data_IF_898551566539
#
_entry.id   IF_898551566539
#
_cell.length_a   1.000
_cell.length_b   1.000
_cell.length_c   1.000
_cell.angle_alpha   90.00
_cell.angle_beta   90.00
_cell.angle_gamma   90.00
#
_symmetry.space_group_name_H-M   'P 1'
#
loop_
_entity.id
_entity.type
_entity.pdbx_description
1 polymer ?
#
# COMPACT_ATOMS: atom_id res chain seq x y z
N UNK A 1 -4.90 37.80 27.53
CA UNK A 1 -5.87 36.96 26.62
C UNK A 1 -4.60 37.16 25.04
N UNK A 2 -3.34 38.05 25.17
CA UNK A 2 -2.41 37.26 24.48
C UNK A 2 -1.77 36.59 24.67
N UNK A 3 -0.96 35.41 25.34
CA UNK A 3 -0.60 34.31 26.06
C UNK A 3 -1.42 33.23 25.29
N UNK A 4 -2.45 33.43 25.68
CA UNK A 4 -3.71 32.68 25.25
C UNK A 4 -4.07 32.23 23.81
N UNK A 5 -3.91 33.44 22.61
CA UNK A 5 -3.88 33.47 21.77
C UNK A 5 -2.56 33.06 20.67
N UNK A 6 -1.34 33.42 21.56
CA UNK A 6 -0.13 32.31 21.10
C UNK A 6 0.09 31.16 21.22
N UNK A 7 -0.74 30.10 22.63
CA UNK A 7 -0.74 29.13 22.68
C UNK A 7 -1.67 28.38 21.92
N UNK A 8 -2.80 28.91 21.47
CA UNK A 8 -4.06 28.54 20.35
C UNK A 8 -3.08 28.38 19.15
N UNK A 9 -2.58 29.50 18.76
CA UNK A 9 -1.53 29.79 17.13
C UNK A 9 -0.85 28.50 16.87
N UNK A 10 -0.23 28.46 18.28
CA UNK A 10 1.23 27.06 18.42
C UNK A 10 0.58 26.18 18.36
N UNK A 11 -0.67 25.31 18.83
CA UNK A 11 -1.53 24.46 19.02
C UNK A 11 -1.95 23.96 17.52
N UNK A 12 -2.60 25.06 16.85
CA UNK A 12 -2.99 24.86 15.44
C UNK A 12 -2.07 24.67 14.33
N UNK A 13 -0.87 25.40 14.74
CA UNK A 13 0.15 24.94 13.54
C UNK A 13 0.97 23.41 14.05
N UNK A 14 0.99 23.17 15.46
CA UNK A 14 1.31 21.53 15.40
C UNK A 14 0.29 21.01 14.70
N UNK A 15 -0.85 21.29 14.82
CA UNK A 15 -1.84 20.11 13.94
C UNK A 15 -2.19 20.18 12.30
N UNK A 16 -1.42 21.91 12.00
CA UNK A 16 -1.66 21.55 10.45
C UNK A 16 -0.26 21.50 9.95
N UNK A 17 0.71 21.58 10.32
CA UNK A 17 1.98 21.08 9.96
C UNK A 17 2.56 19.76 10.18
N UNK A 18 1.63 19.19 11.40
CA UNK A 18 2.34 17.40 11.82
C UNK A 18 2.37 17.01 10.25
N UNK A 19 3.98 16.21 9.88
CA UNK A 19 3.85 15.12 8.96
C UNK A 19 3.76 13.87 9.96
N UNK A 20 2.66 12.94 9.42
CA UNK A 20 2.28 11.81 9.73
C UNK A 20 3.67 10.41 9.09
N UNK A 21 4.47 11.30 8.44
CA UNK A 21 5.86 10.28 7.59
C UNK A 21 6.95 11.51 8.46
N UNK A 22 8.23 10.95 9.16
CA UNK A 22 9.06 11.71 9.61
C UNK A 22 10.63 10.47 8.95
N UNK A 23 11.33 11.29 9.23
CA UNK A 23 12.74 10.51 9.05
C UNK A 23 13.18 9.93 10.93
N UNK A 24 13.36 8.78 10.79
CA UNK A 24 14.25 7.99 11.87
C UNK A 24 15.46 8.47 11.65
N UNK A 25 15.85 7.92 10.70
CA UNK A 25 17.47 7.55 10.69
C UNK A 25 17.72 7.93 9.14
N UNK A 26 18.74 8.56 9.22
CA UNK A 26 19.59 9.15 7.08
C UNK A 26 20.83 8.83 7.82
N UNK A 27 21.19 7.41 6.94
CA UNK A 27 23.07 6.99 7.13
C UNK A 27 23.44 6.92 6.10
N UNK A 28 22.97 7.20 5.08
CA UNK A 28 23.89 6.97 3.55
C UNK A 28 22.88 7.60 2.33
N UNK A 29 22.87 8.65 1.87
CA UNK A 29 22.11 8.88 0.68
C UNK A 29 22.96 8.54 -0.89
N UNK A 30 22.18 7.96 -2.17
CA UNK A 30 22.82 7.88 -3.34
C UNK A 30 21.77 8.47 -4.08
N UNK A 31 22.50 9.09 -5.62
CA UNK A 31 21.66 9.38 -6.30
C UNK A 31 20.83 8.71 -7.33
N UNK A 32 19.76 9.08 -7.00
CA UNK A 32 18.44 8.09 -7.13
C UNK A 32 18.04 8.30 -8.76
N UNK A 33 18.19 7.44 -9.48
CA UNK A 33 17.77 7.57 -10.92
C UNK A 33 16.20 6.37 -11.23
N UNK A 34 16.31 5.67 -10.15
CA UNK A 34 15.35 4.45 -10.28
C UNK A 34 13.86 5.11 -9.73
N UNK A 35 13.04 4.62 -10.49
CA UNK A 35 11.41 5.04 -10.19
C UNK A 35 10.68 4.20 -9.21
N UNK A 36 10.96 2.52 -9.03
CA UNK A 36 10.74 1.78 -8.50
C UNK A 36 11.12 2.02 -6.42
N UNK A 37 9.82 1.69 -5.86
CA UNK A 37 10.22 1.18 -4.36
C UNK A 37 9.47 0.03 -4.17
N UNK A 38 10.22 -1.40 -4.04
CA UNK A 38 10.10 -2.69 -3.75
C UNK A 38 10.39 -3.17 -2.88
N UNK A 39 9.29 -3.90 -2.07
CA UNK A 39 9.83 -4.92 -1.07
C UNK A 39 10.76 -5.75 -0.91
N UNK A 40 11.46 -6.26 -0.07
CA UNK A 40 12.77 -7.17 -0.16
C UNK A 40 12.83 -7.18 1.19
N UNK A 41 13.24 -8.80 1.21
CA UNK A 41 13.61 -8.84 2.73
C UNK A 41 15.08 -8.81 2.78
N UNK A 42 15.73 -8.21 4.10
CA UNK A 42 17.03 -7.61 4.26
C UNK A 42 17.61 -9.13 4.39
N UNK A 43 16.93 -9.81 4.84
CA UNK A 43 18.40 -10.98 5.84
C UNK A 43 18.67 -11.93 4.56
N UNK A 44 18.15 -11.87 3.09
CA UNK A 44 18.53 -12.50 2.04
C UNK A 44 18.96 -11.94 0.96
N UNK A 45 18.90 -10.76 1.02
CA UNK A 45 19.41 -9.59 -0.19
C UNK A 45 20.49 -9.06 0.33
N UNK A 46 21.42 -8.90 -0.77
CA UNK A 46 22.79 -7.99 -0.65
C UNK A 46 22.02 -6.22 -0.81
N UNK A 47 21.01 -6.24 -0.61
CA UNK A 47 20.73 -4.50 -0.12
C UNK A 47 21.57 -3.92 0.59
N UNK A 48 21.72 -2.42 0.21
CA UNK A 48 22.18 -1.49 0.84
C UNK A 48 21.48 -0.36 1.69
N UNK A 49 21.20 -1.00 3.16
CA UNK A 49 20.51 0.31 4.35
C UNK A 49 21.13 1.47 4.06
N UNK A 50 19.76 2.82 3.88
CA UNK A 50 20.30 3.80 3.42
C UNK A 50 19.88 4.77 4.54
N UNK A 51 18.54 4.42 4.96
CA UNK A 51 17.84 4.75 6.45
C UNK A 51 16.40 4.35 6.54
N UNK A 52 15.98 5.38 7.38
CA UNK A 52 14.48 4.89 7.65
C UNK A 52 13.59 5.93 7.97
N UNK A 53 12.21 5.54 7.88
CA UNK A 53 11.26 6.47 8.34
C UNK A 53 10.05 5.73 9.23
N UNK A 54 9.62 6.68 10.07
CA UNK A 54 8.53 6.47 11.36
C UNK A 54 6.78 6.95 10.11
N UNK A 55 5.97 6.53 10.62
CA UNK A 55 4.70 6.63 10.38
C UNK A 55 4.13 6.43 11.62
N UNK A 56 3.76 7.85 12.15
CA UNK A 56 2.98 7.89 12.95
C UNK A 56 1.42 8.64 12.69
N UNK A 57 0.69 7.96 13.64
CA UNK A 57 -0.62 8.38 13.04
C UNK A 57 -1.77 7.31 12.29
N UNK A 58 -2.17 6.90 12.50
CA UNK A 58 -3.74 5.94 11.52
C UNK A 58 -4.19 6.79 10.29
N UNK A 59 -4.23 6.55 9.38
CA UNK A 59 -4.91 7.03 7.93
C UNK A 59 -5.37 5.93 7.25
N UNK A 60 -6.62 6.22 6.59
CA UNK A 60 -7.47 5.80 5.75
C UNK A 60 -6.89 6.04 4.26
N UNK A 61 -6.07 6.93 4.29
CA UNK A 61 -5.52 7.29 2.70
C UNK A 61 -4.33 6.03 2.22
N UNK A 62 -4.15 5.20 2.30
CA UNK A 62 -3.26 4.39 2.10
C UNK A 62 -2.08 4.69 0.94
N UNK A 63 -2.78 5.22 -0.33
CA UNK A 63 -1.78 5.94 -1.41
C UNK A 63 -1.66 7.31 -0.82
N UNK A 64 -2.00 8.08 -0.46
CA UNK A 64 -1.02 9.41 0.51
C UNK A 64 0.20 8.89 1.59
N UNK A 65 -0.23 7.95 2.26
CA UNK A 65 1.07 7.52 3.25
C UNK A 65 2.24 6.66 2.40
N UNK A 66 1.93 6.05 1.58
CA UNK A 66 2.57 5.45 0.56
C UNK A 66 3.56 6.48 -0.47
N UNK A 67 2.94 7.50 -1.00
CA UNK A 67 3.67 8.83 -1.54
C UNK A 67 4.55 9.73 -0.44
N UNK A 68 4.33 9.69 0.55
CA UNK A 68 5.34 10.61 1.86
C UNK A 68 6.51 9.91 1.63
N UNK A 69 5.94 8.43 2.17
CA UNK A 69 6.89 7.12 2.47
C UNK A 69 8.07 7.07 1.10
N UNK A 70 7.56 7.09 -0.44
CA UNK A 70 8.11 7.57 -1.53
C UNK A 70 8.79 8.26 -1.74
N UNK A 71 8.27 9.95 -1.25
CA UNK A 71 9.03 11.08 -1.52
C UNK A 71 10.22 10.57 -0.90
N UNK A 72 10.67 10.41 0.64
CA UNK A 72 11.38 10.30 1.41
C UNK A 72 12.33 9.47 1.00
N UNK A 73 11.83 8.05 0.09
CA UNK A 73 12.83 7.25 -0.20
C UNK A 73 13.99 7.48 -1.24
N UNK A 74 13.53 8.52 -2.03
CA UNK A 74 13.10 9.11 -3.31
C UNK A 74 14.61 10.12 -2.83
N UNK A 75 14.70 10.97 -2.00
CA UNK A 75 14.89 12.30 -1.39
C UNK A 75 16.71 11.57 -0.94
N UNK A 76 16.86 10.14 -0.68
CA UNK A 76 18.14 9.22 -0.12
C UNK A 76 18.44 8.52 -1.32
N UNK A 77 17.61 8.25 -2.18
CA UNK A 77 18.10 7.07 -3.34
C UNK A 77 17.35 5.91 -3.19
N UNK A 78 16.94 5.92 -2.36
CA UNK A 78 16.31 4.21 -1.79
C UNK A 78 15.32 3.78 -2.84
N UNK A 79 15.72 2.14 -3.87
CA UNK A 79 14.44 1.75 -4.40
C UNK A 79 13.77 1.05 -3.86
N UNK A 80 14.26 0.18 -2.63
CA UNK A 80 13.48 -0.73 -1.84
C UNK A 80 13.30 -0.43 -0.81
N UNK A 81 12.69 -1.57 0.44
CA UNK A 81 12.58 -1.03 1.51
C UNK A 81 11.83 -2.52 1.98
N UNK A 82 11.66 -2.49 3.44
CA UNK A 82 11.07 -3.62 4.34
C UNK A 82 10.68 -3.12 5.54
N UNK A 83 9.55 -3.39 6.22
CA UNK A 83 8.84 -3.13 7.35
C UNK A 83 10.11 -3.94 8.53
N UNK A 84 10.11 -2.72 9.49
CA UNK A 84 11.02 -2.87 10.47
C UNK A 84 9.87 -2.94 12.06
N UNK A 85 10.00 -3.88 12.54
CA UNK A 85 9.01 -4.06 13.78
C UNK A 85 9.81 -3.32 14.93
N UNK A 86 8.85 -2.83 15.72
CA UNK A 86 9.62 -2.38 16.91
C UNK A 86 10.08 -3.61 18.10
N UNK A 87 10.58 -3.20 18.84
CA UNK A 87 11.70 -4.60 19.61
C UNK A 87 11.01 -3.87 21.68
N UNK A 88 10.37 -5.00 21.94
CA UNK A 88 9.41 -4.49 23.49
C UNK A 88 11.19 -4.28 24.31
N UNK A 89 10.95 -4.10 25.81
CA UNK A 89 11.66 -4.09 26.66
C UNK A 89 12.40 -5.45 26.98
N UNK A 90 11.78 -6.82 26.77
CA UNK A 90 11.87 -8.18 26.50
C UNK A 90 12.32 -8.49 25.49
N UNK A 91 12.94 -7.93 24.23
CA UNK A 91 13.23 -8.14 23.08
C UNK A 91 12.71 -8.98 21.89
N UNK A 92 11.37 -8.81 22.38
CA UNK A 92 10.29 -9.36 21.00
C UNK A 92 10.11 -8.61 20.04
N UNK A 93 9.38 -8.85 19.12
CA UNK A 93 9.26 -8.11 17.58
C UNK A 93 7.56 -7.93 17.94
N UNK A 94 7.34 -6.35 18.06
CA UNK A 94 6.10 -5.95 17.99
C UNK A 94 5.82 -6.56 16.95
N UNK A 95 3.59 -6.47 16.83
CA UNK A 95 2.97 -7.48 15.56
C UNK A 95 2.79 -5.22 14.93
N UNK A 96 2.44 -5.42 13.92
CA UNK A 96 2.50 -4.86 13.35
C UNK A 96 1.39 -3.45 13.58
N UNK A 97 1.72 -2.23 13.48
CA UNK A 97 0.69 -1.16 14.52
C UNK A 97 0.39 -0.54 13.04
N UNK A 98 -0.64 -0.09 12.85
CA UNK A 98 -1.50 1.03 11.95
C UNK A 98 -1.31 2.25 12.31
N UNK A 99 -1.10 2.33 13.49
CA UNK A 99 -0.90 4.01 14.25
C UNK A 99 0.31 4.35 14.63
N UNK A 100 1.46 3.23 14.31
CA UNK A 100 2.85 3.33 13.89
C UNK A 100 3.92 2.18 13.45
N UNK A 101 4.57 2.40 12.90
CA UNK A 101 5.29 1.64 12.38
C UNK A 101 6.70 2.15 11.33
N UNK A 102 7.55 1.49 11.27
CA UNK A 102 8.58 1.78 10.43
C UNK A 102 8.92 0.76 9.10
N UNK A 103 9.67 1.86 8.38
CA UNK A 103 10.18 0.90 7.38
C UNK A 103 11.71 1.52 6.60
N UNK A 104 12.19 0.35 6.86
CA UNK A 104 13.69 0.65 6.47
C UNK A 104 13.97 0.71 5.00
N UNK A 105 15.07 1.67 4.70
CA UNK A 105 14.84 1.84 2.98
C UNK A 105 16.55 1.71 2.82
N UNK A 106 16.37 1.13 1.61
CA UNK A 106 17.64 0.00 0.84
C UNK A 106 17.78 0.60 -0.80
N UNK A 107 19.01 0.50 -0.93
CA UNK A 107 19.19 0.64 -2.52
C UNK A 107 19.59 -0.83 -2.86
N UNK A 108 18.91 -1.51 -3.99
CA UNK A 108 19.56 -2.79 -4.27
C UNK A 108 19.30 -2.83 -6.08
N UNK A 109 20.19 -2.98 -6.82
CA UNK A 109 20.39 -2.75 -8.42
C UNK A 109 19.25 -3.82 -8.95
N UNK A 110 18.39 -3.26 -9.84
CA UNK A 110 17.12 -3.64 -10.30
C UNK A 110 16.87 -4.93 -10.76
N UNK A 111 18.53 -5.31 -11.28
CA UNK A 111 18.71 -6.63 -12.07
C UNK A 111 18.76 -7.83 -10.81
N UNK A 112 19.03 -6.95 -9.48
CA UNK A 112 18.56 -8.12 -8.26
C UNK A 112 17.50 -8.35 -7.77
N UNK A 113 16.59 -7.56 -7.91
CA UNK A 113 15.54 -7.41 -7.54
C UNK A 113 14.78 -8.76 -7.45
N UNK A 114 13.91 -9.31 -6.99
CA UNK A 114 13.34 -10.76 -7.21
C UNK A 114 12.05 -10.36 -7.98
N UNK A 115 12.09 -11.36 -8.87
CA UNK A 115 10.30 -11.18 -9.51
C UNK A 115 9.61 -12.18 -9.42
N UNK A 116 7.98 -12.06 -9.32
CA UNK A 116 7.25 -12.98 -8.68
C UNK A 116 5.79 -13.14 -9.74
N UNK A 117 6.09 -14.26 -10.66
CA UNK A 117 5.62 -14.80 -11.62
C UNK A 117 4.24 -15.25 -11.47
N UNK A 118 3.32 -15.71 -12.23
CA UNK A 118 2.61 -16.41 -12.57
C UNK A 118 1.41 -16.06 -10.65
N UNK A 119 1.07 -15.35 -10.23
CA UNK A 119 0.57 -15.20 -9.18
C UNK A 119 -0.41 -13.74 -9.57
N UNK A 120 -1.76 -13.47 -8.47
CA UNK A 120 -2.10 -12.77 -8.56
C UNK A 120 -2.48 -12.47 -7.18
N UNK A 121 -2.22 -11.38 -6.44
CA UNK A 121 -2.90 -10.00 -5.79
C UNK A 121 -4.12 -10.11 -6.00
N UNK A 122 -5.07 -10.12 -4.63
CA UNK A 122 -6.01 -9.27 -4.72
C UNK A 122 -6.18 -8.69 -3.41
N UNK A 123 -5.96 -7.41 -3.17
CA UNK A 123 -6.15 -5.75 -2.07
C UNK A 123 -7.67 -5.83 -1.66
N UNK A 124 -8.44 -5.78 -0.47
CA UNK A 124 -9.71 -5.24 -0.01
C UNK A 124 -9.49 -3.67 -0.02
N UNK A 125 -10.33 -2.76 0.22
CA UNK A 125 -10.16 -1.15 0.12
C UNK A 125 -9.81 -1.24 2.08
N UNK A 126 -8.94 0.24 2.68
CA UNK A 126 -9.19 -0.04 3.57
C UNK A 126 -9.88 0.31 4.70
N UNK A 127 -11.72 1.01 4.33
CA UNK A 127 -12.42 0.99 5.49
C UNK A 127 -13.54 0.14 4.82
N UNK A 128 -13.95 -0.67 4.62
CA UNK A 128 -15.12 -1.71 4.12
C UNK A 128 -14.52 -2.83 3.45
N UNK A 129 -15.48 -3.44 4.16
CA UNK A 129 -15.81 -5.01 3.82
C UNK A 129 -16.15 -4.97 2.39
N UNK A 130 -15.73 -6.31 1.74
CA UNK A 130 -16.09 -6.54 0.21
C UNK A 130 -16.25 -7.84 -0.10
N UNK A 131 -17.64 -8.34 -1.08
CA UNK A 131 -17.36 -9.53 -1.70
C UNK A 131 -17.67 -9.42 -3.32
N UNK A 132 -16.58 -10.75 -3.42
CA UNK A 132 -16.41 -10.66 -5.00
C UNK A 132 -16.54 -12.13 -5.46
N UNK A 133 -16.92 -12.33 -6.84
CA UNK A 133 -16.36 -13.72 -7.56
C UNK A 133 -15.30 -13.93 -8.33
N UNK A 134 -14.55 -14.92 -7.67
CA UNK A 134 -13.45 -15.67 -8.46
C UNK A 134 -13.73 -16.96 -8.96
N UNK A 135 -13.92 -17.20 -10.11
CA UNK A 135 -14.28 -18.15 -11.10
C UNK A 135 -15.57 -18.42 -10.27
N UNK A 136 -16.45 -17.73 -10.31
CA UNK A 136 -17.82 -18.27 -9.54
C UNK A 136 -18.04 -18.73 -8.17
N UNK A 137 -16.69 -18.60 -7.75
CA UNK A 137 -16.54 -18.50 -6.37
C UNK A 137 -16.93 -17.68 -5.10
N UNK A 138 -17.51 -17.67 -4.47
CA UNK A 138 -17.79 -16.08 -3.43
C UNK A 138 -16.23 -15.93 -2.58
N UNK A 139 -15.85 -14.88 -2.86
CA UNK A 139 -14.94 -14.89 -1.35
C UNK A 139 -15.22 -13.85 -0.72
N UNK A 140 -14.91 -13.20 0.39
CA UNK A 140 -15.47 -11.96 1.39
C UNK A 140 -14.10 -11.76 2.06
N UNK A 141 -13.74 -10.31 1.86
CA UNK A 141 -12.84 -9.68 1.81
C UNK A 141 -13.49 -8.79 3.60
N UNK A 142 -12.27 -8.98 4.69
CA UNK A 142 -12.30 -8.22 5.30
C UNK A 142 -11.55 -6.83 4.54
N UNK A 143 -11.99 -5.64 5.11
CA UNK A 143 -11.00 -4.35 5.21
C UNK A 143 -9.66 -4.51 5.62
N UNK A 144 -8.55 -3.51 4.63
CA UNK A 144 -7.56 -3.77 5.11
C UNK A 144 -6.99 -5.02 4.81
N UNK A 145 -7.48 -6.23 4.32
CA UNK A 145 -6.95 -7.80 4.07
C UNK A 145 -6.62 -7.69 2.33
N UNK A 146 -5.92 -8.62 2.32
CA UNK A 146 -5.78 -9.09 0.87
C UNK A 146 -5.40 -10.72 0.65
N UNK A 147 -5.40 -11.31 -0.30
CA UNK A 147 -5.29 -12.60 -0.82
C UNK A 147 -4.27 -13.14 -2.10
N UNK A 148 -3.47 -13.86 -1.76
CA UNK A 148 -2.86 -14.23 -3.15
C UNK A 148 -2.83 -15.61 -3.57
N UNK A 149 -3.06 -15.28 -5.18
CA UNK A 149 -3.82 -17.01 -5.68
C UNK A 149 -2.77 -17.10 -6.82
N UNK A 150 -2.07 -18.63 -6.94
CA UNK A 150 -1.20 -19.26 -8.01
C UNK A 150 -2.05 -19.05 -9.18
N UNK A 151 -1.54 -18.95 -10.15
CA UNK A 151 -1.90 -19.13 -11.66
C UNK A 151 -1.82 -20.32 -11.90
N UNK A 152 -2.75 -20.94 -12.74
CA UNK A 152 -2.53 -22.08 -13.60
C UNK A 152 -2.51 -21.82 -14.93
N UNK A 153 -1.51 -22.35 -15.86
CA UNK A 153 -1.22 -22.08 -17.07
C UNK A 153 -2.44 -22.56 -17.91
N UNK A 154 -2.74 -21.50 -18.48
CA UNK A 154 -4.08 -21.22 -19.84
C UNK A 154 -5.21 -21.36 -19.29
N UNK A 155 -5.28 -21.65 -17.79
CA UNK A 155 -6.79 -20.75 -16.93
C UNK A 155 -7.25 -19.51 -17.37
N UNK A 156 -9.00 -19.40 -17.23
CA UNK A 156 -9.12 -17.99 -17.45
C UNK A 156 -9.55 -17.47 -15.86
N UNK A 157 -8.67 -16.24 -15.26
CA UNK A 157 -9.75 -16.42 -14.29
C UNK A 157 -10.56 -14.66 -14.16
N UNK A 158 -11.53 -14.81 -13.37
CA UNK A 158 -12.70 -14.38 -13.61
C UNK A 158 -13.26 -13.57 -11.84
N UNK A 159 -12.58 -12.13 -12.41
CA UNK A 159 -13.10 -11.62 -10.85
C UNK A 159 -14.28 -10.31 -10.94
N UNK A 160 -15.19 -10.49 -10.19
CA UNK A 160 -16.08 -9.97 -10.43
C UNK A 160 -16.62 -9.32 -9.00
N UNK A 161 -17.17 -7.91 -8.76
CA UNK A 161 -17.59 -6.88 -7.79
C UNK A 161 -19.10 -7.50 -7.52
N UNK A 162 -20.01 -8.44 -8.28
CA UNK A 162 -21.18 -8.81 -8.08
C UNK A 162 -22.29 -7.91 -7.87
N UNK A 163 -21.81 -6.64 -8.11
CA UNK A 163 -23.21 -5.50 -7.71
C UNK A 163 -23.60 -5.42 -9.55
N UNK A 164 -24.87 -4.81 -9.45
CA UNK A 164 -25.19 -4.53 -10.61
C UNK A 164 -25.25 -3.75 -11.56
N UNK A 165 -24.15 -2.92 -11.21
CA UNK A 165 -23.44 -2.19 -11.98
C UNK A 165 -21.55 -2.07 -11.70
N UNK A 166 -21.30 -3.26 -11.38
CA UNK A 166 -19.86 -3.81 -10.42
C UNK A 166 -19.11 -3.68 -11.43
N UNK A 167 -17.93 -3.69 -11.58
CA UNK A 167 -16.45 -3.91 -12.58
C UNK A 167 -16.31 -5.94 -12.46
N UNK A 168 -16.12 -6.17 -14.12
CA UNK A 168 -15.61 -7.56 -13.90
C UNK A 168 -13.86 -7.69 -14.50
N UNK A 169 -12.84 -8.34 -13.98
CA UNK A 169 -12.11 -8.35 -14.79
C UNK A 169 -11.62 -9.55 -15.14
N UNK A 170 -11.37 -9.84 -16.54
CA UNK A 170 -10.74 -11.81 -16.74
C UNK A 170 -9.64 -11.76 -17.34
N UNK A 171 -8.71 -12.31 -16.32
CA UNK A 171 -7.51 -12.44 -16.71
C UNK A 171 -7.05 -13.99 -17.44
N UNK A 172 -6.14 -14.05 -18.33
CA UNK A 172 -5.57 -14.81 -18.78
C UNK A 172 -4.56 -15.50 -18.27
N UNK A 173 -4.22 -16.44 -17.95
CA UNK A 173 -3.59 -17.08 -17.29
C UNK A 173 -2.45 -17.40 -17.93
N UNK A 174 -1.11 -17.18 -17.28
CA UNK A 174 0.26 -17.67 -17.94
C UNK A 174 1.18 -17.95 -16.87
N UNK A 175 2.12 -18.78 -16.24
CA UNK A 175 2.66 -18.78 -15.40
C UNK A 175 4.22 -18.13 -15.11
N UNK A 176 4.84 -17.72 -16.43
CA UNK A 176 5.40 -16.97 -16.36
C UNK A 176 5.23 -15.30 -16.86
N UNK A 177 4.09 -14.81 -16.58
CA UNK A 177 3.86 -13.27 -17.04
C UNK A 177 3.80 -13.11 -15.23
N UNK A 178 4.08 -11.53 -15.09
CA UNK A 178 4.73 -10.67 -14.26
C UNK A 178 3.31 -11.42 -13.13
N UNK A 179 4.12 -10.56 -11.60
CA UNK A 179 2.47 -10.63 -11.08
C UNK A 179 1.31 -9.63 -10.66
N UNK A 180 0.26 -9.97 -11.17
CA UNK A 180 -0.71 -8.99 -11.15
C UNK A 180 -1.12 -8.70 -10.13
N UNK A 181 -1.47 -7.44 -9.91
CA UNK A 181 -1.47 -6.87 -8.51
C UNK A 181 -3.52 -5.84 -8.95
N UNK A 182 -4.21 -6.37 -8.24
CA UNK A 182 -5.44 -6.03 -8.17
C UNK A 182 -5.70 -5.43 -6.90
N UNK A 183 -6.83 -3.99 -6.08
CA UNK A 183 -7.27 -3.97 -5.50
C UNK A 183 -9.43 -3.30 -5.57
N UNK A 184 -9.46 -3.72 -4.78
CA UNK A 184 -10.93 -3.52 -4.83
C UNK A 184 -11.75 -2.12 -4.32
N UNK A 185 -12.33 -1.57 -4.83
CA UNK A 185 -13.13 -0.36 -4.77
C UNK A 185 -14.31 -0.68 -4.16
N UNK A 186 -14.57 0.32 -2.89
CA UNK A 186 -16.07 -0.03 -2.42
C UNK A 186 -16.91 0.58 -3.29
N UNK A 187 -18.42 1.02 -2.89
CA UNK A 187 -18.98 1.95 -3.85
C UNK A 187 -18.73 2.95 -2.88
N UNK A 188 -19.19 3.85 -3.96
CA UNK A 188 -19.08 5.48 -4.09
C UNK A 188 -19.99 6.39 -4.77
N UNK A 189 -20.31 8.13 -4.02
CA UNK A 189 -21.48 8.12 -4.29
C UNK A 189 -20.28 10.00 -4.58
N UNK A 190 -20.37 10.13 -5.68
CA UNK A 190 -20.09 11.47 -5.65
C UNK A 190 -21.04 12.25 -6.22
N UNK A 191 -20.93 13.51 -6.00
CA UNK A 191 -21.76 14.75 -6.91
C UNK A 191 -21.48 14.63 -8.27
N UNK A 192 -22.33 15.30 -8.80
CA UNK A 192 -21.78 15.74 -10.54
C UNK A 192 -21.13 16.81 -10.50
N UNK A 193 -20.42 17.19 -11.44
CA UNK A 193 -19.19 17.90 -11.74
C UNK A 193 -19.83 19.12 -11.71
N UNK A 194 -19.35 20.65 -11.23
CA UNK A 194 -20.06 21.97 -10.81
C UNK A 194 -20.63 22.26 -12.49
N UNK A 195 -21.90 22.66 -12.74
CA UNK A 195 -22.53 22.76 -13.32
C UNK A 195 -23.76 21.88 -14.13
N UNK A 196 -23.50 20.52 -13.59
CA UNK A 196 -24.70 19.54 -13.91
C UNK A 196 -25.21 19.08 -12.76
N UNK A 197 -26.74 18.68 -13.11
CA UNK A 197 -27.20 18.41 -12.12
C UNK A 197 -27.14 16.99 -12.26
N UNK A 198 -26.91 16.27 -10.85
CA UNK A 198 -26.45 14.69 -10.98
C UNK A 198 -25.93 14.00 -9.52
N UNK A 199 -25.77 13.04 -9.69
CA UNK A 199 -25.49 11.69 -8.40
C UNK A 199 -24.58 10.88 -9.90
N UNK A 200 -23.55 10.52 -9.55
CA UNK A 200 -22.35 9.97 -9.94
C UNK A 200 -22.36 8.71 -8.78
N UNK A 201 -23.07 7.37 -9.21
CA UNK A 201 -22.87 6.40 -8.37
C UNK A 201 -22.15 5.12 -9.27
N UNK A 202 -21.11 4.63 -8.02
CA UNK A 202 -19.94 3.37 -8.77
C UNK A 202 -20.06 2.56 -8.23
N UNK A 203 -20.66 1.16 -8.29
CA UNK A 203 -21.14 0.13 -7.61
C UNK A 203 -20.06 -0.52 -6.68
N UNK A 204 -19.09 -0.39 -7.53
CA UNK A 204 -17.99 -0.88 -7.08
C UNK A 204 -16.85 -1.44 -7.80
N UNK A 205 -15.44 -1.20 -7.52
CA UNK A 205 -14.38 -1.28 -9.25
C UNK A 205 -12.97 -2.02 -8.73
N UNK A 206 -12.15 -2.71 -9.73
CA UNK A 206 -11.73 -3.30 -9.71
C UNK A 206 -10.04 -2.70 -10.46
N UNK A 207 -9.39 -2.33 -9.83
CA UNK A 207 -8.41 -1.47 -10.29
C UNK A 207 -7.05 -1.95 -10.02
N UNK A 208 -6.06 -1.94 -11.13
CA UNK A 208 -4.54 -2.21 -11.17
C UNK A 208 -4.02 -1.72 -10.21
N UNK A 209 -3.14 -2.27 -9.30
CA UNK A 209 -2.23 -1.63 -8.57
C UNK A 209 -0.88 -1.92 -9.37
N UNK A 210 0.61 -0.82 -9.25
CA UNK A 210 1.37 -0.41 -9.59
C UNK A 210 2.37 -1.76 -8.20
N UNK A 211 3.26 -2.11 -8.84
CA UNK A 211 3.93 -3.12 -7.70
C UNK A 211 4.07 -2.66 -6.50
N UNK A 212 5.43 -1.37 -6.72
CA UNK A 212 5.28 -0.36 -5.13
C UNK A 212 4.83 -0.20 -4.64
N UNK A 213 3.26 0.14 -5.09
CA UNK A 213 2.45 0.15 -4.08
C UNK A 213 1.48 -0.83 -3.35
N UNK A 214 1.33 -1.93 -4.14
CA UNK A 214 0.79 -3.22 -3.74
C UNK A 214 2.10 -3.99 -2.84
N UNK A 215 3.48 -3.62 -3.01
CA UNK A 215 4.22 -4.39 -2.17
C UNK A 215 4.37 -3.17 -1.29
N UNK A 216 3.88 -2.16 -0.81
CA UNK A 216 3.14 -1.44 0.00
C UNK A 216 2.14 -2.07 1.18
N UNK A 217 1.21 -2.24 0.43
CA UNK A 217 -0.43 -2.96 0.71
C UNK A 217 0.30 -3.84 1.71
N UNK A 218 1.01 -5.14 1.12
CA UNK A 218 1.18 -5.89 1.61
C UNK A 218 2.23 -6.15 2.71
N UNK A 219 2.04 -4.91 3.43
CA UNK A 219 3.18 -4.81 5.03
C UNK A 219 1.86 -4.29 5.41
N UNK A 220 1.00 -3.44 5.20
CA UNK A 220 0.20 -2.20 6.20
C UNK A 220 -1.14 -3.56 6.01
N UNK A 221 -1.17 -4.60 5.08
CA UNK A 221 -2.63 -5.43 5.28
C UNK A 221 -2.25 -6.40 5.70
N UNK A 222 -3.29 -7.69 6.12
CA UNK A 222 -3.29 -8.84 6.26
C UNK A 222 -3.36 -10.09 5.40
N UNK A 223 -2.50 -10.63 5.25
CA UNK A 223 -3.20 -11.65 4.27
C UNK A 223 -3.80 -12.52 4.86
N UNK A 224 -5.11 -13.14 4.21
CA UNK A 224 -6.01 -14.67 4.55
C UNK A 224 -5.25 -15.54 3.21
N UNK A 225 -5.64 -16.31 3.88
CA UNK A 225 -5.89 -17.72 2.90
C UNK A 225 -7.14 -18.24 1.86
#
# INVERSE_FOLDING_TARGET
MRKLICLSALIATHWAFGQNVIWNEVVKSREGTERELYRINPEISKAEYLGEVEVQGFSADDAKVFGLIYKKAKEIGANSFSFRPFESVDGKKQKFDPWNYRISLYYMPSAEIPEEKGVLYIYAPPAQDQSVSLNNTKIKFKERTYTVRKLADGETYSLSTRKLLGSSVKLKADVNQPAQYLQLQAFQVQSAPYGEAGINLKSGDIIRLERSFADFLSVVYTQFK
#
